data_IF_653638137400
#
_entry.id   IF_653638137400
#
_cell.length_a   1.000
_cell.length_b   1.000
_cell.length_c   1.000
_cell.angle_alpha   90.00
_cell.angle_beta   90.00
_cell.angle_gamma   90.00
#
_symmetry.space_group_name_H-M   'P 1'
#
loop_
_entity.id
_entity.type
_entity.pdbx_description
1 polymer ?
#
# COMPACT_ATOMS: atom_id res chain seq x y z
N UNK A 1 52.43 -16.78 19.84
CA UNK A 1 52.16 -17.40 18.64
C UNK A 1 50.71 -17.51 18.74
N UNK A 2 49.78 -17.98 20.11
CA UNK A 2 48.75 -18.13 20.37
C UNK A 2 47.82 -17.16 20.46
N UNK A 3 48.32 -15.84 20.35
CA UNK A 3 47.38 -14.81 21.11
C UNK A 3 46.91 -14.22 19.73
N UNK A 4 48.00 -14.55 18.36
CA UNK A 4 46.93 -13.91 17.21
C UNK A 4 46.29 -14.56 16.28
N UNK A 5 46.28 -16.02 16.77
CA UNK A 5 45.17 -16.52 16.60
C UNK A 5 43.36 -16.64 16.85
N UNK A 6 43.72 -16.13 17.94
CA UNK A 6 42.45 -15.91 18.87
C UNK A 6 42.02 -14.30 18.37
N UNK A 7 42.79 -13.36 18.25
CA UNK A 7 42.39 -11.94 17.80
C UNK A 7 41.95 -11.93 16.15
N UNK A 8 42.27 -13.11 15.75
CA UNK A 8 41.56 -13.46 14.36
C UNK A 8 40.51 -13.63 14.11
N UNK A 9 40.14 -14.67 14.87
CA UNK A 9 39.12 -15.35 14.91
C UNK A 9 37.96 -14.57 15.75
N UNK A 10 38.23 -14.12 16.70
CA UNK A 10 36.98 -12.67 17.08
C UNK A 10 36.94 -11.29 16.50
N UNK A 11 37.64 -11.20 15.58
CA UNK A 11 37.43 -10.22 14.23
C UNK A 11 36.62 -10.88 13.26
N UNK A 12 37.17 -12.34 12.59
CA UNK A 12 35.79 -12.54 11.60
C UNK A 12 34.59 -13.13 12.70
N UNK A 13 34.47 -13.12 14.18
CA UNK A 13 33.37 -13.53 14.54
C UNK A 13 32.34 -12.16 14.78
N UNK A 14 32.98 -11.13 15.30
CA UNK A 14 32.58 -9.73 14.83
C UNK A 14 32.18 -9.39 13.48
N UNK A 15 32.50 -9.39 12.71
CA UNK A 15 32.53 -9.06 10.92
C UNK A 15 31.08 -10.07 10.73
N UNK A 16 31.13 -11.30 11.08
CA UNK A 16 30.09 -12.41 10.49
C UNK A 16 28.47 -11.95 11.52
N UNK A 17 28.61 -11.13 12.63
CA UNK A 17 27.54 -11.12 13.62
C UNK A 17 27.21 -9.66 13.05
N UNK A 18 28.18 -8.76 12.71
CA UNK A 18 27.33 -7.66 11.98
C UNK A 18 26.68 -7.63 10.55
N UNK A 19 27.22 -8.92 9.71
CA UNK A 19 26.73 -9.28 8.80
C UNK A 19 25.33 -9.85 9.07
N UNK A 20 25.41 -11.11 10.31
CA UNK A 20 23.92 -11.14 10.73
C UNK A 20 22.54 -10.70 11.06
N UNK A 21 23.26 -9.77 11.56
CA UNK A 21 22.72 -8.52 12.11
C UNK A 21 21.88 -7.15 10.58
N UNK A 22 22.83 -7.18 9.77
CA UNK A 22 22.41 -6.64 8.76
C UNK A 22 21.41 -6.87 7.71
N UNK A 23 21.37 -8.21 7.55
CA UNK A 23 20.73 -9.75 6.99
C UNK A 23 18.98 -9.58 7.84
N UNK A 24 19.71 -9.83 8.80
CA UNK A 24 18.08 -9.65 9.62
C UNK A 24 17.29 -8.40 9.80
N UNK A 25 18.33 -6.93 9.83
CA UNK A 25 17.90 -5.88 10.05
C UNK A 25 16.54 -5.75 8.23
N UNK A 26 17.58 -5.62 7.31
CA UNK A 26 16.75 -6.15 5.79
C UNK A 26 15.29 -6.52 6.47
N UNK A 27 15.55 -7.53 6.57
CA UNK A 27 14.47 -9.14 6.74
C UNK A 27 13.15 -8.05 7.53
N UNK A 28 13.53 -7.94 8.64
CA UNK A 28 12.46 -6.81 9.31
C UNK A 28 12.21 -5.59 8.51
N UNK A 29 13.00 -4.43 8.38
CA UNK A 29 12.14 -3.61 7.51
C UNK A 29 11.63 -4.00 6.38
N UNK A 30 11.52 -4.77 5.50
CA UNK A 30 11.23 -5.29 4.31
C UNK A 30 9.95 -6.50 4.85
N UNK A 31 9.76 -6.89 5.70
CA UNK A 31 8.32 -7.52 5.72
C UNK A 31 7.37 -6.55 6.13
N UNK A 32 8.20 -5.80 7.47
CA UNK A 32 6.93 -4.26 7.68
C UNK A 32 6.49 -3.49 6.49
N UNK A 33 7.20 -3.30 5.60
CA UNK A 33 7.05 -2.73 4.28
C UNK A 33 6.33 -3.71 3.63
N UNK A 34 6.31 -4.62 2.96
CA UNK A 34 5.74 -5.79 2.53
C UNK A 34 4.26 -5.98 3.21
N UNK A 35 4.11 -6.06 4.65
CA UNK A 35 2.46 -6.30 5.35
C UNK A 35 2.01 -5.31 5.07
N UNK A 36 2.63 -3.80 5.22
CA UNK A 36 1.94 -2.37 4.95
C UNK A 36 1.27 -1.96 3.87
N UNK A 37 2.25 -2.51 2.72
CA UNK A 37 2.16 -2.78 1.37
C UNK A 37 0.64 -3.46 0.79
N UNK A 38 0.81 -4.54 1.36
CA UNK A 38 -0.50 -5.26 1.60
C UNK A 38 -1.47 -4.65 1.98
N UNK A 39 -1.52 -4.52 3.04
CA UNK A 39 -2.51 -3.22 4.11
C UNK A 39 -3.15 -2.04 3.35
N UNK A 40 -2.16 -1.89 2.18
CA UNK A 40 -2.29 -0.23 1.36
C UNK A 40 -3.37 -1.05 0.28
N UNK A 41 -2.93 -1.86 -0.43
CA UNK A 41 -4.11 -2.68 -1.70
C UNK A 41 -4.93 -3.08 -1.46
N UNK A 42 -4.99 -3.58 -0.07
CA UNK A 42 -6.49 -4.42 0.03
C UNK A 42 -7.18 -2.99 0.40
N UNK A 43 -7.13 -1.89 1.23
CA UNK A 43 -7.81 -0.87 1.36
C UNK A 43 -8.33 -0.42 -0.41
N UNK A 44 -7.07 -0.09 -1.00
CA UNK A 44 -6.90 0.33 -2.59
C UNK A 44 -8.14 -0.55 -3.10
N UNK A 45 -8.40 -1.94 -3.09
CA UNK A 45 -8.99 -2.21 -3.89
C UNK A 45 -10.71 -2.57 -3.20
N UNK A 46 -10.33 -2.48 -2.09
CA UNK A 46 -11.93 -2.28 -1.59
C UNK A 46 -12.32 -1.44 -1.72
N UNK A 47 -12.01 0.00 -1.85
CA UNK A 47 -12.04 1.55 -2.20
C UNK A 47 -12.74 1.30 -3.78
N UNK A 48 -11.94 0.77 -4.73
CA UNK A 48 -11.93 0.80 -5.71
C UNK A 48 -13.46 0.13 -6.58
N UNK A 49 -13.21 -0.89 -5.73
CA UNK A 49 -15.15 -1.95 -5.77
C UNK A 49 -16.17 -1.31 -5.24
N UNK A 50 -15.88 -0.61 -4.26
CA UNK A 50 -16.96 0.14 -4.03
C UNK A 50 -17.36 1.63 -4.56
N UNK A 51 -16.43 2.28 -5.16
CA UNK A 51 -16.62 2.90 -6.10
C UNK A 51 -17.35 2.42 -7.57
N UNK A 52 -16.95 1.40 -8.19
CA UNK A 52 -17.13 0.52 -9.04
C UNK A 52 -18.72 -0.07 -9.37
N UNK A 53 -18.87 -0.24 -7.51
CA UNK A 53 -20.73 -0.61 -7.49
C UNK A 53 -21.66 0.39 -7.51
N UNK A 54 -21.35 1.54 -7.21
CA UNK A 54 -21.95 2.77 -7.15
C UNK A 54 -22.12 3.20 -9.03
N UNK A 55 -21.16 3.02 -9.86
CA UNK A 55 -21.34 3.02 -11.37
C UNK A 55 -22.11 2.27 -12.30
N UNK A 56 -22.31 1.10 -11.15
CA UNK A 56 -22.78 -0.05 -11.88
C UNK A 56 -24.50 0.29 -11.45
N UNK A 57 -24.67 0.57 -10.52
CA UNK A 57 -25.61 1.00 -10.24
C UNK A 57 -26.90 1.97 -10.87
N UNK A 58 -25.96 2.76 -11.12
CA UNK A 58 -26.23 4.20 -11.82
C UNK A 58 -26.52 4.21 -13.19
N UNK A 59 -25.72 3.01 -13.74
CA UNK A 59 -25.57 2.55 -15.31
C UNK A 59 -27.38 1.83 -15.29
N UNK A 60 -27.76 0.84 -14.20
CA UNK A 60 -28.86 0.32 -14.03
C UNK A 60 -29.86 1.34 -14.59
N UNK A 61 -30.18 2.23 -13.49
CA UNK A 61 -30.87 3.50 -13.11
C UNK A 61 -30.87 4.25 -14.24
N UNK A 62 -29.97 5.01 -15.22
CA UNK A 62 -29.59 5.42 -16.30
C UNK A 62 -30.31 4.75 -17.43
N UNK A 63 -30.52 3.68 -17.98
CA UNK A 63 -31.45 3.21 -18.49
C UNK A 63 -32.64 4.14 -18.85
N UNK A 64 -33.14 4.94 -17.81
CA UNK A 64 -34.26 5.85 -17.64
C UNK A 64 -34.25 7.12 -17.71
N UNK A 65 -33.33 7.56 -18.42
CA UNK A 65 -32.92 8.68 -18.97
C UNK A 65 -32.33 10.27 -18.30
N UNK A 66 -31.60 10.02 -17.11
CA UNK A 66 -30.99 11.22 -16.22
C UNK A 66 -29.34 11.31 -16.27
N UNK A 67 -28.67 12.17 -16.66
CA UNK A 67 -27.47 12.22 -17.06
C UNK A 67 -25.88 11.37 -15.64
N UNK A 68 -25.21 11.08 -16.38
CA UNK A 68 -23.66 10.55 -15.81
C UNK A 68 -23.05 11.40 -14.71
N UNK A 69 -23.23 12.90 -14.56
CA UNK A 69 -22.46 13.51 -13.50
C UNK A 69 -22.96 13.78 -11.96
N UNK A 70 -24.38 12.83 -12.25
CA UNK A 70 -24.45 12.41 -10.78
C UNK A 70 -24.16 11.06 -10.05
N UNK A 71 -23.48 10.32 -10.92
CA UNK A 71 -22.52 9.05 -10.43
C UNK A 71 -21.36 9.11 -9.91
N UNK A 72 -20.20 9.63 -11.07
CA UNK A 72 -18.61 10.45 -10.15
C UNK A 72 -18.93 10.73 -8.79
N UNK A 73 -19.19 11.35 -8.37
CA UNK A 73 -19.74 11.61 -6.82
C UNK A 73 -19.94 11.33 -5.96
N UNK A 74 -21.03 10.18 -6.33
CA UNK A 74 -21.25 9.34 -5.19
C UNK A 74 -20.28 7.90 -5.55
N UNK A 75 -19.59 7.94 -6.55
CA UNK A 75 -18.58 7.08 -6.22
C UNK A 75 -17.64 7.30 -5.91
N UNK A 76 -17.08 8.05 -5.77
CA UNK A 76 -16.20 8.95 -4.96
C UNK A 76 -16.53 8.80 -3.44
N UNK A 77 -17.48 9.10 -3.01
CA UNK A 77 -17.78 9.35 -1.47
C UNK A 77 -17.94 7.66 -1.45
N UNK A 78 -18.15 6.76 -2.37
CA UNK A 78 -18.09 5.47 -1.58
C UNK A 78 -17.04 4.96 -1.29
N UNK A 79 -15.85 5.50 -2.73
CA UNK A 79 -14.62 4.90 -2.30
C UNK A 79 -14.04 5.43 -1.08
N UNK A 80 -14.06 6.78 -0.88
CA UNK A 80 -13.72 7.17 0.03
C UNK A 80 -13.89 6.63 1.27
N UNK A 81 -15.27 6.46 1.65
CA UNK A 81 -15.97 5.67 3.17
C UNK A 81 -14.94 4.54 3.22
N UNK A 82 -15.03 3.85 1.74
CA UNK A 82 -14.34 2.24 1.71
C UNK A 82 -12.95 2.70 2.15
N UNK A 83 -12.05 3.89 2.38
CA UNK A 83 -11.20 3.80 2.14
C UNK A 83 -10.78 4.04 4.05
N UNK A 84 -9.75 3.06 4.64
CA UNK A 84 -9.62 3.52 6.32
C UNK A 84 -8.76 2.04 6.81
N UNK A 85 -7.11 2.39 6.50
CA UNK A 85 -6.48 1.86 7.94
C UNK A 85 -6.44 2.59 8.73
N UNK A 86 -7.25 1.98 9.91
CA UNK A 86 -7.00 3.02 11.32
C UNK A 86 -6.01 3.37 11.86
N UNK A 87 -5.37 4.63 12.09
CA UNK A 87 -4.21 5.25 12.92
C UNK A 87 -3.08 5.33 12.05
N UNK A 88 -3.41 5.46 10.35
CA UNK A 88 -2.19 5.20 9.59
C UNK A 88 -2.61 6.77 8.12
N UNK A 89 -1.89 7.56 8.64
CA UNK A 89 -1.97 8.12 7.52
C UNK A 89 -1.62 7.96 5.97
N UNK A 90 -2.36 8.31 5.56
CA UNK A 90 -2.47 7.53 3.96
C UNK A 90 -3.00 8.84 2.97
N UNK A 91 -2.28 9.18 2.03
CA UNK A 91 -2.82 9.83 0.68
C UNK A 91 -3.34 9.05 -0.22
N UNK A 92 -4.69 9.65 -1.09
CA UNK A 92 -5.80 8.60 -1.67
C UNK A 92 -5.73 9.82 -3.11
N UNK A 93 -5.09 9.60 -3.88
CA UNK A 93 -5.76 9.89 -5.16
C UNK A 93 -6.78 9.22 -5.83
N UNK A 94 -8.02 9.88 -6.39
CA UNK A 94 -8.88 9.30 -7.51
C UNK A 94 -8.95 9.84 -8.82
N UNK A 95 -9.08 8.78 -9.26
CA UNK A 95 -9.07 8.86 -11.43
C UNK A 95 -10.73 8.09 -11.40
N UNK A 96 -11.57 8.59 -11.65
CA UNK A 96 -12.96 8.01 -12.03
C UNK A 96 -13.47 8.44 -13.21
N UNK A 97 -13.42 7.58 -14.23
CA UNK A 97 -14.24 7.80 -15.22
C UNK A 97 -15.42 7.52 -15.52
N UNK A 98 -16.50 7.29 -16.67
CA UNK A 98 -18.00 6.62 -16.60
C UNK A 98 -17.68 5.09 -16.60
N UNK A 99 -16.98 4.77 -16.90
CA UNK A 99 -16.65 3.40 -16.84
C UNK A 99 -15.58 2.39 -15.93
N UNK A 100 -14.67 3.70 -15.00
CA UNK A 100 -13.57 2.64 -14.29
C UNK A 100 -13.62 3.61 -13.10
N UNK A 101 -13.14 2.81 -11.94
CA UNK A 101 -12.45 3.79 -10.72
C UNK A 101 -11.11 3.25 -10.83
N UNK A 102 -10.23 4.75 -10.64
CA UNK A 102 -9.04 3.92 -10.36
C UNK A 102 -8.61 4.81 -8.92
N UNK A 103 -7.73 4.27 -7.89
CA UNK A 103 -7.16 4.57 -6.40
C UNK A 103 -5.82 4.45 -6.53
N UNK A 104 -5.11 5.66 -6.17
CA UNK A 104 -3.90 4.99 -5.74
C UNK A 104 -3.61 6.08 -4.71
N UNK A 105 -2.81 4.99 -3.53
CA UNK A 105 -2.55 5.20 -2.16
C UNK A 105 -1.34 4.68 -2.07
N UNK A 106 -0.67 6.49 -1.04
CA UNK A 106 0.39 6.50 -0.72
C UNK A 106 0.58 6.77 0.93
N UNK A 107 1.15 6.08 1.28
CA UNK A 107 1.96 5.88 2.75
C UNK A 107 3.04 5.67 3.12
N UNK A 108 3.03 5.70 4.20
CA UNK A 108 5.31 5.76 4.96
C UNK A 108 5.15 4.80 5.68
N UNK A 109 6.03 3.80 5.91
CA UNK A 109 6.30 2.58 6.82
C UNK A 109 7.67 3.14 7.49
N UNK A 110 7.86 3.14 9.02
CA UNK A 110 9.14 3.36 9.87
C UNK A 110 9.51 2.19 9.63
N UNK A 111 10.94 3.09 9.13
CA UNK A 111 12.03 1.81 9.17
C UNK A 111 12.80 1.79 10.30
N UNK A 112 13.37 0.37 11.29
CA UNK A 112 14.35 0.12 12.07
C UNK A 112 16.17 0.23 11.74
N UNK A 113 16.78 -0.67 11.00
CA UNK A 113 17.15 -0.88 10.57
C UNK A 113 17.95 -0.23 9.24
N UNK A 114 17.39 0.11 8.27
CA UNK A 114 17.18 0.85 7.53
C UNK A 114 17.55 2.38 7.70
N UNK A 115 16.80 2.63 9.08
CA UNK A 115 16.93 3.83 9.44
C UNK A 115 18.27 4.01 10.32
N UNK A 116 19.29 3.36 10.49
CA UNK A 116 20.64 3.17 11.10
C UNK A 116 21.91 3.55 10.07
N UNK A 117 21.57 3.84 8.91
CA UNK A 117 22.00 3.91 7.78
C UNK A 117 21.52 5.23 6.81
N UNK A 118 20.29 6.21 8.01
CA UNK A 118 19.53 7.61 7.07
C UNK A 118 18.51 7.15 6.46
N UNK A 119 17.77 5.99 6.20
CA UNK A 119 16.43 6.09 5.40
C UNK A 119 15.38 5.79 6.65
N UNK A 120 14.72 6.61 6.98
CA UNK A 120 14.17 6.48 8.96
C UNK A 120 12.93 6.39 7.83
N UNK A 121 12.34 6.20 6.81
CA UNK A 121 10.91 5.99 6.62
C UNK A 121 11.36 5.39 4.70
N UNK A 122 10.54 4.43 4.62
CA UNK A 122 10.06 4.06 3.26
C UNK A 122 8.74 4.15 2.64
N UNK A 123 8.80 4.76 1.66
CA UNK A 123 7.26 5.64 1.03
C UNK A 123 7.00 4.45 0.20
N UNK A 124 5.53 3.86 0.55
CA UNK A 124 5.06 2.93 -0.34
C UNK A 124 3.69 3.46 -0.73
N UNK A 125 3.81 3.17 -2.34
CA UNK A 125 2.72 3.52 -3.13
C UNK A 125 1.67 2.33 -3.70
N UNK A 126 0.65 2.25 -3.89
CA UNK A 126 -0.43 1.00 -4.76
C UNK A 126 -1.49 1.37 -5.24
N UNK A 127 -2.16 0.88 -6.46
CA UNK A 127 -2.98 1.16 -7.42
C UNK A 127 -4.13 -0.12 -7.26
N UNK A 128 -4.97 0.44 -7.55
CA UNK A 128 -5.90 -0.47 -7.77
C UNK A 128 -7.33 0.49 -8.77
N UNK A 129 -8.08 -0.86 -9.28
CA UNK A 129 -8.59 0.10 -10.81
C UNK A 129 -9.77 -1.17 -10.96
N UNK A 130 -11.12 -0.97 -11.06
CA UNK A 130 -12.48 -1.71 -10.79
C UNK A 130 -13.01 -0.71 -11.73
N UNK A 131 -14.26 -1.83 -12.31
CA UNK A 131 -14.67 -1.21 -13.40
C UNK A 131 -16.24 -2.05 -12.91
N UNK A 132 -17.23 -1.22 -13.09
CA UNK A 132 -18.71 -2.02 -13.15
C UNK A 132 -19.29 -3.24 -14.10
N UNK A 133 -19.45 -3.90 -13.52
CA UNK A 133 -19.87 -5.15 -14.10
C UNK A 133 -21.14 -5.10 -14.35
N UNK A 134 -21.51 -5.06 -15.76
CA UNK A 134 -23.02 -4.94 -16.27
C UNK A 134 -23.41 -6.25 -15.85
N UNK A 135 -24.23 -6.59 -15.01
CA UNK A 135 -25.74 -7.87 -15.30
C UNK A 135 -26.40 -7.69 -16.14
N UNK A 136 -26.20 -8.90 -17.12
CA UNK A 136 -26.95 -9.58 -18.02
C UNK A 136 -27.84 -9.93 -17.41
#
# INVERSE_FOLDING_TARGET
MIASERGQSTVLVMGMMVLCFAVAGVAVDGTRAFIFRRSLQNAADSAAQAGASQLDASVYYNSTGDEVLLDERKARLAAERSLGIPGIPVSATFAIDGSSVQIVLRGEVRTSFLGLIGVGKLPVAVEARAEPIAGD
#
